data_IF_516321562428
#
_entry.id   IF_516321562428
#
_cell.length_a   1.000
_cell.length_b   1.000
_cell.length_c   1.000
_cell.angle_alpha   90.00
_cell.angle_beta   90.00
_cell.angle_gamma   90.00
#
_symmetry.space_group_name_H-M   'P 1'
#
loop_
_entity.id
_entity.type
_entity.pdbx_description
1 polymer ?
#
# COMPACT_ATOMS: atom_id res chain seq x y z
N UNK A 1 11.17 -23.34 -51.23
CA UNK A 1 10.14 -22.22 -52.39
C UNK A 1 8.77 -22.38 -52.23
N UNK A 2 7.82 -21.67 -51.30
CA UNK A 2 7.46 -19.94 -51.41
C UNK A 2 7.03 -19.04 -50.56
N UNK A 3 7.50 -17.94 -50.22
CA UNK A 3 7.18 -16.46 -49.43
C UNK A 3 6.41 -16.07 -50.23
N UNK A 4 5.51 -15.51 -49.71
CA UNK A 4 4.20 -14.44 -49.12
C UNK A 4 5.12 -13.21 -49.75
N UNK A 5 5.60 -12.53 -50.63
CA UNK A 5 5.97 -11.43 -51.03
C UNK A 5 4.95 -10.32 -50.99
N UNK A 6 5.45 -8.72 -50.25
CA UNK A 6 5.02 -8.11 -50.15
C UNK A 6 4.06 -7.34 -51.29
N UNK A 7 3.29 -6.46 -51.50
CA UNK A 7 3.24 -5.33 -52.19
C UNK A 7 2.46 -4.07 -51.58
N UNK A 8 3.16 -3.16 -51.02
CA UNK A 8 2.99 -1.51 -51.16
C UNK A 8 2.68 -0.64 -52.17
N UNK A 9 1.90 -0.32 -52.51
CA UNK A 9 1.37 0.70 -53.18
C UNK A 9 2.29 1.75 -53.35
N UNK A 10 3.26 1.94 -54.73
CA UNK A 10 4.46 3.27 -54.46
C UNK A 10 3.40 4.39 -55.06
N UNK A 11 3.40 5.52 -54.95
CA UNK A 11 3.13 7.04 -55.16
C UNK A 11 1.73 7.30 -54.71
N UNK A 12 1.33 8.16 -54.00
CA UNK A 12 0.51 9.50 -53.96
C UNK A 12 1.36 10.18 -52.97
N UNK A 13 1.94 10.94 -53.25
CA UNK A 13 2.27 12.60 -52.93
C UNK A 13 1.50 13.52 -52.70
N UNK A 14 1.31 14.19 -51.60
CA UNK A 14 1.29 15.85 -51.23
C UNK A 14 1.20 15.89 -49.90
N UNK A 15 2.04 16.80 -49.75
CA UNK A 15 2.29 18.05 -48.55
C UNK A 15 2.53 17.35 -46.87
N UNK A 16 4.05 17.43 -47.16
CA UNK A 16 4.93 17.54 -46.08
C UNK A 16 5.22 19.42 -45.70
N UNK A 17 4.39 19.77 -44.30
CA UNK A 17 4.53 21.18 -43.67
C UNK A 17 5.29 20.56 -42.73
N UNK A 18 6.55 20.89 -42.63
CA UNK A 18 7.55 21.13 -41.30
C UNK A 18 7.08 22.55 -40.55
N UNK A 19 6.50 21.97 -38.95
CA UNK A 19 6.92 23.26 -38.00
C UNK A 19 7.14 22.27 -36.85
N UNK A 20 8.38 23.30 -36.22
CA UNK A 20 9.08 23.19 -35.45
C UNK A 20 8.58 22.24 -33.82
N UNK A 21 9.29 21.46 -33.19
CA UNK A 21 9.01 20.50 -31.79
C UNK A 21 9.30 21.34 -31.06
N UNK A 22 9.50 22.71 -30.73
CA UNK A 22 9.72 23.26 -29.48
C UNK A 22 8.34 24.40 -28.89
N UNK A 23 7.23 23.59 -28.90
CA UNK A 23 6.33 23.90 -27.85
C UNK A 23 4.92 23.02 -27.88
N UNK A 24 5.29 21.84 -27.15
CA UNK A 24 3.99 20.97 -26.84
C UNK A 24 3.97 20.76 -25.24
N UNK A 25 3.08 21.56 -24.79
CA UNK A 25 2.75 21.19 -22.94
C UNK A 25 1.33 20.26 -23.15
N UNK A 26 2.29 18.97 -22.61
CA UNK A 26 1.35 17.70 -22.61
C UNK A 26 -0.05 18.18 -21.86
N UNK A 27 -0.93 18.30 -22.36
CA UNK A 27 -2.46 17.82 -21.87
C UNK A 27 -2.47 16.10 -21.58
N UNK A 28 -2.38 16.13 -20.06
CA UNK A 28 -2.86 14.72 -19.80
C UNK A 28 -3.53 15.15 -18.42
N UNK A 29 -5.00 14.65 -18.65
CA UNK A 29 -5.75 14.43 -17.62
C UNK A 29 -6.98 13.59 -17.95
N UNK A 30 -7.61 12.90 -18.64
CA UNK A 30 -8.58 11.62 -18.21
C UNK A 30 -8.50 11.55 -17.03
N UNK A 31 -8.85 11.95 -15.82
CA UNK A 31 -9.14 11.93 -14.51
C UNK A 31 -10.41 11.25 -14.15
N UNK A 32 -10.32 10.19 -14.04
CA UNK A 32 -11.48 8.73 -13.70
C UNK A 32 -12.01 9.58 -12.67
N UNK A 33 -13.28 9.93 -12.53
CA UNK A 33 -14.72 10.41 -11.53
C UNK A 33 -14.19 9.47 -10.38
N UNK A 34 -13.39 9.51 -9.26
CA UNK A 34 -13.84 8.44 -8.09
C UNK A 34 -15.07 9.00 -7.18
N UNK A 35 -16.24 8.69 -8.04
CA UNK A 35 -17.71 8.62 -7.22
C UNK A 35 -17.18 8.47 -5.33
N UNK A 36 -17.08 9.38 -4.95
CA UNK A 36 -17.34 9.63 -3.46
C UNK A 36 -18.90 10.43 -3.46
N UNK A 37 -19.54 8.87 -2.83
CA UNK A 37 -21.03 9.58 -2.15
C UNK A 37 -20.98 10.28 -1.31
N UNK A 38 -21.21 11.73 -1.50
CA UNK A 38 -21.69 12.53 -0.70
C UNK A 38 -23.22 12.74 -0.25
N UNK A 39 -23.51 12.26 1.16
CA UNK A 39 -24.52 12.21 0.96
C UNK A 39 -25.30 13.86 0.87
N UNK A 40 -26.69 13.86 0.03
CA UNK A 40 -26.65 15.48 -0.25
C UNK A 40 -26.61 16.43 0.94
N UNK A 41 -25.88 18.09 1.09
CA UNK A 41 -26.37 18.75 1.95
C UNK A 41 -27.49 19.61 1.48
N UNK A 42 -28.32 19.09 2.80
CA UNK A 42 -29.50 20.18 2.59
C UNK A 42 -29.41 21.86 2.88
N UNK A 43 -29.61 22.29 1.51
CA UNK A 43 -29.18 23.47 1.22
C UNK A 43 -30.85 24.57 1.78
N UNK A 44 -31.74 23.73 2.23
CA UNK A 44 -33.24 24.49 2.68
C UNK A 44 -33.14 25.67 3.69
N UNK A 45 -31.79 25.21 4.76
CA UNK A 45 -32.66 25.77 5.66
C UNK A 45 -31.44 27.02 6.04
N UNK A 46 -30.45 27.37 4.89
CA UNK A 46 -29.35 28.41 4.82
C UNK A 46 -29.88 29.63 4.30
N UNK A 47 -31.13 29.06 2.80
CA UNK A 47 -31.43 30.91 2.26
C UNK A 47 -32.54 31.38 3.65
N UNK A 48 -33.09 31.46 4.62
CA UNK A 48 -34.03 31.72 5.70
C UNK A 48 -32.75 32.19 6.64
N UNK A 49 -31.98 31.73 7.37
CA UNK A 49 -30.97 32.59 7.77
C UNK A 49 -29.51 33.43 6.97
N UNK A 50 -29.93 33.65 5.30
CA UNK A 50 -28.98 34.50 5.20
C UNK A 50 -30.10 35.68 4.48
N UNK A 51 -31.76 35.48 4.19
CA UNK A 51 -32.15 36.55 4.19
C UNK A 51 -32.51 37.22 5.06
N UNK A 52 -32.52 36.52 6.71
CA UNK A 52 -32.45 37.36 7.98
C UNK A 52 -31.79 37.95 7.80
N UNK A 53 -29.98 37.61 7.67
CA UNK A 53 -28.93 38.55 7.69
C UNK A 53 -29.08 39.48 7.13
N UNK A 54 -29.12 39.60 5.81
CA UNK A 54 -29.55 41.00 4.59
C UNK A 54 -30.15 41.63 5.26
N UNK A 55 -31.43 40.89 5.94
CA UNK A 55 -32.18 42.43 6.37
C UNK A 55 -31.58 42.78 7.96
N UNK A 56 -31.03 42.60 8.39
CA UNK A 56 -30.23 42.87 9.59
C UNK A 56 -29.57 43.78 9.33
N UNK A 57 -28.11 43.39 7.95
CA UNK A 57 -27.06 44.32 7.97
C UNK A 57 -27.55 45.56 7.01
N UNK A 58 -27.91 45.82 6.43
CA UNK A 58 -28.52 46.57 5.35
C UNK A 58 -29.78 47.14 5.13
N UNK A 59 -29.97 48.20 6.01
CA UNK A 59 -31.12 48.84 5.76
C UNK A 59 -32.18 49.44 4.49
N UNK A 60 -33.26 48.83 4.56
CA UNK A 60 -34.15 49.21 3.87
C UNK A 60 -33.99 49.61 2.50
N UNK A 61 -33.19 49.48 1.62
CA UNK A 61 -33.18 50.29 0.12
C UNK A 61 -33.77 48.79 -1.16
N UNK A 62 -34.79 49.04 -1.43
CA UNK A 62 -35.89 48.46 -2.12
C UNK A 62 -34.64 47.55 -3.48
N UNK A 63 -33.36 48.50 -3.66
CA UNK A 63 -32.96 47.83 -5.46
C UNK A 63 -31.49 47.21 -4.45
N UNK A 64 -31.23 47.53 -3.43
CA UNK A 64 -29.84 46.73 -3.09
C UNK A 64 -29.83 45.22 -3.52
N UNK A 65 -31.58 44.62 -2.70
CA UNK A 65 -31.40 43.05 -2.68
C UNK A 65 -31.57 42.37 -3.58
N UNK A 66 -32.36 43.37 -4.96
CA UNK A 66 -32.46 42.94 -5.80
C UNK A 66 -31.41 42.42 -6.89
N UNK A 67 -30.65 43.57 -6.77
CA UNK A 67 -29.03 43.99 -7.56
C UNK A 67 -27.90 42.65 -6.68
N UNK A 68 -27.77 42.16 -5.41
CA UNK A 68 -27.24 41.11 -4.36
C UNK A 68 -27.56 40.04 -5.20
N UNK A 69 -29.41 40.04 -5.43
CA UNK A 69 -29.54 38.65 -5.93
C UNK A 69 -28.95 38.20 -7.62
N UNK A 70 -29.42 39.37 -8.50
CA UNK A 70 -28.89 39.19 -9.68
C UNK A 70 -27.43 38.78 -9.71
N UNK A 71 -26.85 39.75 -9.13
CA UNK A 71 -24.83 39.21 -8.97
C UNK A 71 -24.80 37.87 -8.27
N UNK A 72 -25.43 37.69 -7.22
CA UNK A 72 -25.83 35.97 -6.98
C UNK A 72 -25.53 35.49 -7.95
N UNK A 73 -27.01 35.19 -8.95
CA UNK A 73 -27.31 34.72 -9.88
C UNK A 73 -26.27 34.30 -11.00
N UNK A 74 -25.50 35.60 -11.57
CA UNK A 74 -24.81 35.95 -12.35
C UNK A 74 -23.33 34.83 -12.21
N UNK A 75 -23.27 35.22 -10.62
CA UNK A 75 -21.74 34.45 -9.87
C UNK A 75 -22.19 32.85 -9.81
N UNK A 76 -23.23 32.52 -9.97
CA UNK A 76 -23.59 31.05 -9.71
C UNK A 76 -23.99 30.17 -11.34
N UNK A 77 -24.32 31.06 -12.16
CA UNK A 77 -24.42 30.85 -13.80
C UNK A 77 -22.65 31.00 -14.14
N UNK A 78 -21.51 31.80 -13.67
CA UNK A 78 -20.59 31.69 -14.15
C UNK A 78 -19.50 30.52 -13.38
N UNK A 79 -19.83 30.06 -12.38
CA UNK A 79 -19.18 28.87 -11.90
C UNK A 79 -19.86 27.44 -12.06
N UNK A 80 -21.00 27.41 -13.09
CA UNK A 80 -21.14 25.99 -12.99
C UNK A 80 -20.46 25.27 -13.89
N UNK A 81 -19.69 24.50 -13.17
CA UNK A 81 -18.19 23.53 -13.67
C UNK A 81 -17.11 23.86 -13.18
N UNK A 82 -16.94 24.65 -11.83
CA UNK A 82 -15.87 24.67 -11.19
C UNK A 82 -15.77 23.62 -9.64
N UNK A 83 -15.26 22.96 -9.27
CA UNK A 83 -14.69 22.68 -7.96
C UNK A 83 -14.85 23.70 -7.47
N UNK A 84 -16.00 24.21 -6.23
CA UNK A 84 -15.21 25.16 -5.14
C UNK A 84 -14.26 24.66 -4.41
N UNK A 85 -13.25 25.73 -4.88
CA UNK A 85 -12.46 25.27 -4.16
C UNK A 85 -12.40 25.54 -2.43
N UNK A 86 -11.96 24.44 -1.47
CA UNK A 86 -11.61 24.27 -0.44
C UNK A 86 -11.79 25.53 -0.10
N UNK A 87 -12.37 26.50 1.20
CA UNK A 87 -13.06 27.75 0.98
C UNK A 87 -11.31 28.55 1.66
N UNK A 88 -10.82 29.28 1.27
CA UNK A 88 -9.32 30.09 1.46
C UNK A 88 -9.46 30.79 2.34
N UNK A 89 -10.01 30.49 3.35
CA UNK A 89 -10.05 31.52 4.55
C UNK A 89 -9.30 32.95 5.24
N UNK A 90 -7.72 32.34 4.33
CA UNK A 90 -6.41 32.94 3.90
C UNK A 90 -7.37 34.51 3.46
N UNK A 91 -7.73 34.40 2.65
CA UNK A 91 -8.31 35.37 1.72
C UNK A 91 -8.89 36.68 2.33
N UNK A 92 -9.77 36.28 3.85
CA UNK A 92 -10.23 37.35 4.29
C UNK A 92 -9.76 37.51 5.51
N UNK A 93 -8.36 37.32 5.32
CA UNK A 93 -7.08 38.46 6.55
C UNK A 93 -6.89 39.25 6.03
N UNK A 94 -6.63 40.81 7.04
CA UNK A 94 -5.77 41.02 7.24
C UNK A 94 -4.67 41.12 6.21
N UNK A 95 -4.15 41.93 4.89
CA UNK A 95 -2.94 41.50 3.99
C UNK A 95 -1.49 41.45 5.19
N UNK A 96 -1.19 42.38 5.56
CA UNK A 96 -0.29 42.17 7.05
C UNK A 96 -0.12 40.32 7.62
N UNK A 97 -1.32 39.94 8.16
CA UNK A 97 -1.35 38.66 8.87
C UNK A 97 -1.47 37.63 7.15
N UNK A 98 -1.83 37.87 6.51
CA UNK A 98 -1.11 36.97 4.86
C UNK A 98 -0.14 37.11 4.66
N UNK A 99 0.43 38.14 4.43
CA UNK A 99 2.00 37.95 4.41
C UNK A 99 2.98 37.78 5.51
N UNK A 100 2.39 37.36 6.50
CA UNK A 100 2.59 36.44 8.02
C UNK A 100 2.71 34.99 7.63
N UNK A 101 1.83 34.76 7.16
CA UNK A 101 1.10 33.34 7.06
C UNK A 101 2.12 32.67 5.86
N UNK A 102 1.98 33.48 4.66
CA UNK A 102 2.83 32.84 3.48
C UNK A 102 4.47 33.12 3.99
N UNK A 103 4.81 33.92 4.98
CA UNK A 103 6.20 33.84 5.64
C UNK A 103 6.49 32.63 6.23
N UNK A 104 5.21 32.12 6.76
CA UNK A 104 5.55 31.10 7.98
C UNK A 104 5.86 29.74 7.07
N UNK A 105 7.07 29.12 6.98
CA UNK A 105 7.52 27.98 6.81
C UNK A 105 6.61 26.49 7.64
N UNK A 106 6.05 25.85 6.60
CA UNK A 106 5.60 24.63 7.25
C UNK A 106 6.49 23.74 7.77
N UNK A 107 5.98 22.89 9.39
CA UNK A 107 7.48 22.32 9.88
C UNK A 107 7.72 21.18 9.06
N UNK A 108 8.91 21.11 9.25
CA UNK A 108 9.65 19.80 8.24
C UNK A 108 9.26 18.34 8.14
N UNK A 109 8.75 18.08 9.01
CA UNK A 109 7.74 16.68 8.62
C UNK A 109 6.41 17.19 7.79
N UNK A 110 5.77 18.55 7.75
CA UNK A 110 4.99 18.57 6.43
C UNK A 110 5.48 18.55 5.50
N UNK A 111 6.62 19.40 5.42
CA UNK A 111 7.38 19.41 4.01
C UNK A 111 7.77 18.02 3.62
N UNK A 112 8.19 16.96 4.52
CA UNK A 112 9.34 15.76 3.96
C UNK A 112 7.65 15.16 2.80
N UNK A 113 5.95 15.38 4.02
CA UNK A 113 5.20 14.41 3.13
C UNK A 113 5.36 14.74 1.69
N UNK A 114 5.03 16.44 1.01
CA UNK A 114 4.89 16.47 0.12
C UNK A 114 6.56 16.51 -1.01
N UNK A 115 7.49 15.82 -0.30
CA UNK A 115 8.36 15.86 -0.90
C UNK A 115 8.79 14.72 -1.00
N UNK A 116 9.67 13.93 -2.19
CA UNK A 116 10.18 12.43 -2.09
C UNK A 116 10.43 11.98 -0.79
N UNK A 117 10.75 11.10 -0.65
CA UNK A 117 11.37 10.28 0.75
C UNK A 117 12.42 10.46 0.45
N UNK A 118 13.34 10.98 1.60
CA UNK A 118 14.61 11.55 2.07
C UNK A 118 15.55 9.99 2.35
N UNK A 119 16.76 9.92 1.96
CA UNK A 119 17.32 8.72 1.76
C UNK A 119 18.74 9.03 2.56
N UNK A 120 19.57 7.92 3.35
CA UNK A 120 20.62 7.89 4.41
C UNK A 120 22.01 7.46 2.91
N UNK A 121 22.76 8.35 3.20
CA UNK A 121 24.02 7.74 2.31
C UNK A 121 24.53 6.40 3.08
N UNK A 122 24.88 5.35 2.50
CA UNK A 122 25.70 4.01 3.19
C UNK A 122 27.06 4.13 3.05
N UNK A 123 27.90 4.08 4.12
CA UNK A 123 29.31 4.27 4.67
C UNK A 123 29.90 3.17 3.87
N UNK A 124 29.51 1.69 4.67
CA UNK A 124 30.18 0.21 3.96
C UNK A 124 29.80 -0.10 3.02
N UNK A 125 28.29 0.15 2.99
CA UNK A 125 27.59 -0.84 1.62
C UNK A 125 27.72 -1.61 1.66
N UNK A 126 27.10 -2.79 2.94
CA UNK A 126 27.10 -4.04 3.18
C UNK A 126 25.78 -4.17 3.65
N UNK A 127 24.69 -4.87 2.69
CA UNK A 127 23.44 -5.71 2.56
C UNK A 127 23.12 -6.26 3.66
N UNK A 128 22.58 -5.72 4.70
CA UNK A 128 21.82 -6.32 5.85
C UNK A 128 20.87 -7.14 6.52
N UNK A 129 19.55 -6.26 5.12
CA UNK A 129 18.53 -7.08 5.02
C UNK A 129 17.52 -6.77 3.91
N UNK A 130 16.97 -7.53 3.29
CA UNK A 130 16.44 -7.63 1.70
C UNK A 130 15.01 -7.23 1.67
N UNK A 131 14.19 -6.72 1.52
CA UNK A 131 12.87 -6.47 1.73
C UNK A 131 12.17 -6.80 0.18
N UNK A 132 11.51 -7.59 -0.27
CA UNK A 132 10.79 -7.93 -1.12
C UNK A 132 9.41 -7.70 -1.23
N UNK A 133 8.84 -6.70 -1.54
CA UNK A 133 7.39 -6.13 -1.92
C UNK A 133 6.94 -6.91 -2.96
N UNK A 134 5.40 -8.10 -3.27
CA UNK A 134 4.53 -8.28 -4.56
C UNK A 134 3.38 -8.18 -4.25
N UNK A 135 2.50 -7.30 -5.02
CA UNK A 135 0.78 -7.31 -5.56
C UNK A 135 0.77 -7.34 -6.58
N UNK A 136 -0.33 -7.16 -6.69
CA UNK A 136 -0.97 -7.36 -8.15
C UNK A 136 -1.41 -6.07 -8.65
N UNK A 137 -1.20 -4.99 -7.77
CA UNK A 137 -1.85 -3.94 -8.14
C UNK A 137 -0.42 -2.71 -8.00
N UNK A 138 -0.36 -2.16 -8.84
CA UNK A 138 1.16 -0.93 -8.85
C UNK A 138 1.04 0.27 -7.76
N UNK A 139 -0.20 0.67 -7.40
CA UNK A 139 -0.70 1.99 -6.85
C UNK A 139 -0.53 1.49 -5.00
N UNK A 140 -0.88 0.80 -4.97
CA UNK A 140 -0.51 -0.25 -3.40
C UNK A 140 0.90 -0.38 -3.00
N UNK A 141 1.83 -1.01 -4.21
CA UNK A 141 2.72 -1.57 -4.12
C UNK A 141 3.53 -0.04 -3.98
N UNK A 142 3.24 0.79 -4.35
CA UNK A 142 4.07 2.20 -5.11
C UNK A 142 4.13 3.17 -3.42
N UNK A 143 2.54 3.33 -3.22
CA UNK A 143 2.66 3.51 -2.04
C UNK A 143 2.70 3.18 -0.75
N UNK A 144 3.37 2.19 -0.99
CA UNK A 144 3.81 1.24 0.24
C UNK A 144 5.37 1.14 -0.12
N UNK A 145 5.86 0.94 -0.89
CA UNK A 145 7.28 0.80 -0.82
C UNK A 145 7.19 2.81 -0.63
N UNK A 146 7.18 3.59 -1.07
CA UNK A 146 7.21 4.92 -0.46
C UNK A 146 7.02 5.29 1.04
N UNK A 147 6.11 4.17 1.70
CA UNK A 147 6.02 4.63 3.09
C UNK A 147 7.06 3.81 3.66
N UNK A 148 7.85 2.63 3.42
CA UNK A 148 8.75 1.86 4.17
C UNK A 148 10.10 2.47 3.55
N UNK A 149 10.41 3.13 3.04
CA UNK A 149 11.51 4.84 2.75
C UNK A 149 11.42 5.78 3.39
N UNK A 150 10.34 6.40 3.87
CA UNK A 150 9.92 7.26 4.88
C UNK A 150 10.22 6.89 6.07
N UNK A 151 9.78 5.72 6.75
CA UNK A 151 10.50 4.98 8.01
C UNK A 151 11.60 4.64 8.36
N UNK A 152 12.73 4.07 7.31
CA UNK A 152 13.58 3.46 7.51
C UNK A 152 14.31 4.89 7.47
N UNK A 153 13.96 6.06 6.86
CA UNK A 153 14.73 7.64 7.14
C UNK A 153 15.00 8.01 8.45
N UNK A 154 13.72 7.84 8.87
CA UNK A 154 13.77 8.50 10.48
C UNK A 154 14.14 7.08 11.72
N UNK A 155 14.92 6.11 11.05
CA UNK A 155 15.06 5.02 12.08
C UNK A 155 17.17 5.16 11.56
N UNK A 156 17.30 5.94 10.63
CA UNK A 156 18.04 6.37 9.85
C UNK A 156 18.97 4.89 9.63
N UNK A 157 18.54 4.03 8.92
CA UNK A 157 18.62 3.20 7.68
C UNK A 157 19.12 3.52 6.53
N UNK A 158 20.56 3.40 5.93
CA UNK A 158 20.47 3.78 4.76
C UNK A 158 19.61 2.77 3.86
N UNK A 159 19.31 2.94 2.71
CA UNK A 159 18.20 2.58 1.87
C UNK A 159 18.34 2.64 0.65
N UNK A 160 18.73 1.69 -0.29
CA UNK A 160 18.57 1.61 -1.45
C UNK A 160 17.19 1.12 -2.40
N UNK A 161 16.57 2.40 -2.73
CA UNK A 161 15.18 2.51 -3.39
C UNK A 161 14.37 1.80 -3.77
N UNK A 162 12.98 1.40 -4.05
CA UNK A 162 12.36 0.27 -4.46
C UNK A 162 12.55 0.15 -6.32
N UNK A 163 13.64 -0.72 -6.20
CA UNK A 163 13.74 -1.81 -7.30
C UNK A 163 13.20 -2.45 -7.84
N UNK A 164 12.81 -2.14 -9.26
CA UNK A 164 11.42 -2.67 -10.12
C UNK A 164 11.87 -4.29 -10.09
N UNK A 165 11.62 -4.93 -9.82
CA UNK A 165 12.11 -6.29 -9.84
C UNK A 165 11.15 -7.10 -11.40
N UNK A 166 11.50 -7.88 -12.00
CA UNK A 166 11.02 -8.46 -13.34
C UNK A 166 9.61 -8.99 -12.69
N UNK A 167 8.19 -8.52 -13.49
CA UNK A 167 6.86 -8.98 -12.90
C UNK A 167 6.90 -10.44 -13.44
N UNK A 168 6.12 -11.60 -12.26
CA UNK A 168 5.75 -12.78 -12.87
C UNK A 168 4.21 -12.64 -13.65
N UNK A 169 4.84 -13.68 -14.91
CA UNK A 169 2.91 -13.50 -15.33
C UNK A 169 2.83 -14.96 -15.24
N UNK A 170 1.38 -15.03 -15.30
CA UNK A 170 1.15 -16.81 -15.08
C UNK A 170 -0.46 -16.46 -15.44
N UNK A 171 -0.65 -17.03 -16.73
CA UNK A 171 -1.56 -17.74 -17.68
C UNK A 171 -2.28 -18.71 -18.15
N UNK A 172 -3.22 -18.91 -17.62
CA UNK A 172 -4.35 -20.11 -18.09
C UNK A 172 -5.13 -20.08 -19.23
N UNK A 173 -5.23 -21.11 -19.67
CA UNK A 173 -6.95 -20.71 -20.95
C UNK A 173 -7.93 -21.28 -20.26
N UNK A 174 -9.22 -20.73 -20.56
CA UNK A 174 -10.33 -21.69 -19.63
C UNK A 174 -11.01 -21.59 -21.34
N UNK A 175 -12.36 -22.77 -21.42
CA UNK A 175 -13.20 -22.42 -22.09
C UNK A 175 -13.92 -21.76 -21.74
N UNK A 176 -14.81 -20.93 -22.60
CA UNK A 176 -15.69 -19.60 -22.06
C UNK A 176 -17.26 -20.76 -21.71
N UNK A 177 -17.35 -21.68 -22.25
CA UNK A 177 -18.83 -22.23 -21.97
C UNK A 177 -18.05 -23.19 -21.02
N UNK A 178 -19.08 -23.89 -19.90
CA UNK A 178 -18.36 -24.99 -19.23
C UNK A 178 -18.78 -26.36 -19.99
N UNK A 179 -19.58 -26.84 -21.21
CA UNK A 179 -19.65 -28.05 -21.76
C UNK A 179 -19.64 -27.64 -23.33
N UNK A 180 -19.51 -28.77 -24.16
CA UNK A 180 -18.81 -28.91 -25.81
C UNK A 180 -17.83 -27.64 -26.42
N UNK A 181 -18.22 -26.60 -25.82
CA UNK A 181 -17.43 -25.63 -27.36
C UNK A 181 -16.15 -25.42 -26.68
N UNK A 182 -15.30 -26.71 -26.58
CA UNK A 182 -13.78 -26.38 -26.78
C UNK A 182 -12.98 -25.22 -27.58
N UNK A 183 -13.74 -24.74 -28.79
CA UNK A 183 -12.92 -24.12 -29.80
C UNK A 183 -13.19 -22.65 -29.27
N UNK A 184 -14.13 -22.83 -28.49
CA UNK A 184 -14.22 -21.30 -27.92
C UNK A 184 -13.42 -20.85 -26.42
N UNK A 185 -11.99 -20.30 -26.19
CA UNK A 185 -11.49 -20.38 -25.14
C UNK A 185 -11.15 -19.00 -24.92
N UNK A 186 -10.86 -19.05 -23.88
CA UNK A 186 -10.51 -17.43 -22.78
C UNK A 186 -9.02 -17.38 -22.57
N UNK A 187 -8.16 -16.40 -22.43
CA UNK A 187 -6.74 -16.52 -21.68
C UNK A 187 -7.13 -15.23 -20.16
N UNK A 188 -6.64 -16.00 -19.38
CA UNK A 188 -6.34 -15.43 -18.23
C UNK A 188 -5.04 -14.99 -17.33
N UNK A 189 -4.59 -14.12 -17.34
CA UNK A 189 -3.29 -13.81 -16.43
C UNK A 189 -3.51 -13.32 -15.41
N UNK A 190 -2.43 -13.70 -15.08
CA UNK A 190 -2.08 -13.09 -13.16
C UNK A 190 -0.61 -12.61 -12.86
N UNK A 191 -0.67 -11.23 -13.05
CA UNK A 191 0.58 -10.25 -13.07
C UNK A 191 0.97 -10.26 -11.87
N UNK A 192 1.76 -10.54 -11.47
CA UNK A 192 2.51 -10.15 -9.83
C UNK A 192 3.56 -9.72 -10.19
N UNK A 193 3.32 -8.04 -9.87
CA UNK A 193 4.45 -7.00 -9.69
C UNK A 193 5.23 -6.85 -8.64
N UNK A 194 6.69 -6.84 -8.59
CA UNK A 194 7.84 -6.88 -7.25
C UNK A 194 7.97 -5.57 -7.35
N UNK A 195 8.71 -5.03 -6.19
CA UNK A 195 10.11 -4.38 -5.49
C UNK A 195 10.60 -4.52 -4.40
N UNK A 196 11.90 -4.60 -4.73
CA UNK A 196 13.07 -5.18 -3.88
C UNK A 196 13.17 -4.01 -3.22
N UNK A 197 13.70 -3.66 -1.44
CA UNK A 197 13.84 -2.82 -0.99
C UNK A 197 15.20 -3.15 0.10
N UNK A 198 16.28 -2.24 -0.34
CA UNK A 198 18.03 -3.07 0.29
C UNK A 198 17.96 -2.09 1.09
N UNK A 199 18.12 -2.36 2.37
CA UNK A 199 18.52 -1.89 3.93
C UNK A 199 20.39 -2.71 4.00
N UNK A 200 21.23 -1.33 3.93
CA UNK A 200 22.60 -1.78 4.50
C UNK A 200 23.16 -1.13 5.84
N UNK A 201 23.99 -1.25 5.59
CA UNK A 201 24.39 -1.02 7.35
C UNK A 201 23.63 -0.78 8.37
N UNK A 202 22.51 -1.60 8.76
CA UNK A 202 22.11 -1.20 9.96
C UNK A 202 22.09 -2.13 10.80
N UNK A 203 21.56 -1.44 11.73
CA UNK A 203 21.85 -2.59 13.25
C UNK A 203 20.94 -3.42 13.35
N UNK A 204 21.22 -4.62 13.48
CA UNK A 204 20.43 -5.52 13.08
C UNK A 204 19.28 -5.56 14.22
N UNK A 205 19.08 -5.00 15.51
CA UNK A 205 17.66 -4.66 16.28
C UNK A 205 16.73 -3.48 15.83
N UNK A 206 17.72 -2.83 15.10
CA UNK A 206 16.68 -1.62 13.92
C UNK A 206 16.39 -2.26 13.49
N UNK A 207 16.51 -2.82 12.24
CA UNK A 207 15.90 -3.93 11.26
C UNK A 207 15.30 -4.71 11.67
N UNK A 208 15.02 -4.97 12.30
CA UNK A 208 14.16 -5.77 13.01
C UNK A 208 12.53 -4.62 14.02
N UNK A 209 13.24 -3.76 14.40
CA UNK A 209 12.42 -2.94 14.69
C UNK A 209 11.31 -2.23 13.78
N UNK A 210 12.24 -1.88 12.46
CA UNK A 210 11.70 -1.30 11.06
C UNK A 210 10.79 -2.65 10.56
N UNK A 211 11.01 -3.59 10.42
CA UNK A 211 10.27 -5.30 9.94
C UNK A 211 8.88 -4.97 10.76
N UNK A 212 9.19 -4.49 12.42
CA UNK A 212 7.81 -4.99 13.12
C UNK A 212 6.62 -3.76 12.96
N UNK A 213 7.33 -2.47 12.67
CA UNK A 213 6.53 -0.75 12.50
C UNK A 213 5.73 -1.50 10.87
N UNK A 214 6.49 -2.10 9.98
CA UNK A 214 5.98 -1.86 8.59
C UNK A 214 5.19 -3.16 8.26
N UNK A 215 5.10 -4.45 9.38
CA UNK A 215 4.16 -5.42 9.67
C UNK A 215 3.17 -4.90 10.32
N UNK A 216 3.23 -4.03 11.13
CA UNK A 216 2.19 -3.44 12.20
C UNK A 216 0.87 -2.76 10.70
N UNK A 217 2.11 -1.60 10.16
CA UNK A 217 1.46 -0.70 9.17
C UNK A 217 0.93 -1.22 7.19
N UNK A 218 1.51 -2.31 7.42
CA UNK A 218 1.31 -3.09 6.27
C UNK A 218 -0.26 -2.74 5.17
N UNK A 219 -0.46 -2.18 4.33
CA UNK A 219 -0.67 -1.94 3.25
C UNK A 219 -2.06 -3.43 2.76
N UNK A 220 -3.02 -3.20 2.86
CA UNK A 220 -3.77 -3.94 2.05
C UNK A 220 -3.51 -4.67 0.27
N UNK A 221 -3.32 -5.97 0.36
CA UNK A 221 -2.90 -6.39 -1.24
C UNK A 221 -1.37 -6.51 -1.54
N UNK A 222 -0.77 -6.60 -0.66
CA UNK A 222 0.50 -6.16 -0.72
C UNK A 222 1.37 -7.01 0.47
N UNK A 223 1.99 -8.26 -0.27
CA UNK A 223 2.97 -9.38 0.34
C UNK A 223 4.43 -8.57 0.56
N UNK A 224 4.96 -9.23 1.48
CA UNK A 224 6.38 -9.06 1.80
C UNK A 224 7.07 -10.53 2.41
N UNK A 225 8.11 -10.55 2.12
CA UNK A 225 9.27 -11.50 2.52
C UNK A 225 10.59 -10.69 2.51
N UNK A 226 11.08 -10.74 3.82
CA UNK A 226 12.26 -10.43 4.70
C UNK A 226 13.10 -11.17 4.29
N UNK A 227 14.60 -10.78 3.89
CA UNK A 227 15.66 -12.01 4.36
C UNK A 227 16.36 -10.93 5.14
N UNK A 228 16.97 -11.23 6.25
CA UNK A 228 17.80 -10.09 6.86
C UNK A 228 19.15 -11.47 7.19
N UNK A 229 20.33 -11.11 7.03
CA UNK A 229 21.76 -11.19 7.05
C UNK A 229 22.18 -10.60 8.02
N UNK A 230 23.06 -12.05 9.29
CA UNK A 230 23.43 -11.74 10.43
C UNK A 230 24.98 -12.09 10.45
N UNK A 231 25.97 -11.08 10.67
CA UNK A 231 27.44 -11.78 10.96
C UNK A 231 27.95 -12.23 12.11
N UNK A 232 27.75 -13.70 12.83
CA UNK A 232 28.46 -13.73 13.29
C UNK A 232 29.52 -14.46 13.77
N UNK A 233 30.02 -14.61 14.84
CA UNK A 233 31.51 -15.35 15.04
C UNK A 233 31.43 -16.39 14.88
N UNK A 234 32.49 -17.48 14.58
CA UNK A 234 32.40 -18.82 14.62
C UNK A 234 31.71 -19.63 15.67
N UNK A 235 32.29 -19.07 16.69
CA UNK A 235 31.45 -20.41 17.91
C UNK A 235 29.84 -19.00 18.72
N UNK A 236 29.35 -20.22 17.67
CA UNK A 236 27.78 -19.74 17.70
C UNK A 236 27.20 -20.45 18.65
N UNK A 237 26.99 -21.23 19.61
CA UNK A 237 26.79 -22.08 20.61
C UNK A 237 27.10 -21.53 21.60
N UNK A 238 28.06 -21.51 22.32
CA UNK A 238 28.37 -20.61 23.20
C UNK A 238 27.76 -19.20 23.30
N UNK A 239 27.63 -18.50 22.23
CA UNK A 239 26.72 -17.06 22.10
C UNK A 239 25.14 -17.17 22.02
N UNK A 240 24.67 -18.17 21.86
CA UNK A 240 23.14 -18.81 21.63
C UNK A 240 22.43 -18.92 22.95
N UNK A 241 24.18 -19.88 23.92
CA UNK A 241 23.34 -20.33 25.76
C UNK A 241 23.45 -19.13 26.03
N UNK A 242 24.28 -17.89 26.02
CA UNK A 242 24.16 -17.03 26.43
C UNK A 242 23.01 -15.74 26.32
N UNK A 243 22.57 -15.65 25.10
CA UNK A 243 21.36 -14.80 24.34
C UNK A 243 20.22 -15.00 25.16
N UNK A 244 20.13 -17.09 25.08
CA UNK A 244 18.76 -17.68 25.71
C UNK A 244 18.61 -17.18 27.57
N UNK A 245 19.77 -17.13 27.84
CA UNK A 245 19.97 -16.66 29.14
C UNK A 245 19.35 -15.37 29.67
N UNK A 246 19.69 -14.32 28.76
CA UNK A 246 19.28 -13.19 28.91
C UNK A 246 17.79 -12.83 28.12
N UNK A 247 17.58 -13.87 26.99
CA UNK A 247 15.52 -13.50 26.18
C UNK A 247 15.29 -14.62 27.40
N UNK A 248 15.28 -15.54 28.41
CA UNK A 248 14.68 -15.87 29.51
C UNK A 248 14.04 -14.50 30.32
N UNK A 249 14.66 -13.95 30.78
CA UNK A 249 14.46 -12.80 31.91
C UNK A 249 13.43 -12.00 31.07
N UNK A 250 13.45 -11.66 29.62
CA UNK A 250 12.87 -10.79 29.20
C UNK A 250 11.64 -11.41 28.70
N UNK A 251 11.56 -12.60 28.68
CA UNK A 251 10.12 -13.62 28.11
C UNK A 251 9.14 -13.41 29.63
N UNK A 252 9.73 -13.65 30.78
CA UNK A 252 8.61 -14.06 32.12
C UNK A 252 7.68 -12.84 32.04
N UNK A 253 8.20 -11.64 31.55
CA UNK A 253 7.28 -10.66 31.21
C UNK A 253 5.85 -10.74 30.08
N UNK A 254 6.65 -11.43 29.39
CA UNK A 254 5.76 -11.53 28.59
C UNK A 254 4.86 -12.69 28.31
N UNK A 255 5.30 -13.92 29.24
CA UNK A 255 4.63 -15.20 29.02
C UNK A 255 2.71 -14.69 29.95
N UNK A 256 3.42 -13.97 31.31
CA UNK A 256 2.08 -13.01 31.88
C UNK A 256 1.02 -12.58 31.05
N UNK A 257 1.45 -11.74 29.90
CA UNK A 257 0.35 -11.68 28.60
C UNK A 257 -0.35 -12.94 28.31
N UNK A 258 0.69 -14.06 28.13
CA UNK A 258 -0.23 -15.27 27.47
C UNK A 258 -0.85 -15.78 28.16
N UNK A 259 -2.10 -16.22 27.69
CA UNK A 259 -3.60 -16.71 28.53
C UNK A 259 -3.22 -18.31 27.78
N UNK A 260 -3.30 -19.21 28.38
CA UNK A 260 -3.07 -20.28 28.28
C UNK A 260 -3.96 -21.12 28.96
N UNK A 261 -4.18 -22.34 28.73
CA UNK A 261 -5.35 -23.60 29.19
C UNK A 261 -4.01 -24.01 30.35
N UNK A 262 -4.43 -23.74 32.07
CA UNK A 262 -3.49 -23.85 32.67
C UNK A 262 -3.01 -25.62 32.59
N UNK A 263 -3.93 -26.64 32.27
CA UNK A 263 -4.23 -28.10 32.04
C UNK A 263 -3.19 -28.23 30.96
N UNK A 264 -2.99 -27.58 29.92
CA UNK A 264 -1.86 -27.94 28.79
C UNK A 264 -0.44 -27.93 28.80
N UNK A 265 -0.42 -26.32 30.00
CA UNK A 265 1.25 -25.73 30.82
C UNK A 265 1.47 -26.54 31.45
N UNK A 266 0.84 -27.83 32.25
CA UNK A 266 1.10 -27.96 33.67
C UNK A 266 0.81 -29.81 33.16
N UNK A 267 0.37 -29.62 32.17
CA UNK A 267 -0.17 -31.28 32.10
C UNK A 267 1.00 -32.48 31.26
N UNK A 268 1.78 -32.23 30.01
CA UNK A 268 2.70 -33.01 29.53
C UNK A 268 3.34 -32.28 27.88
N UNK A 269 4.29 -32.13 28.57
CA UNK A 269 5.74 -31.73 27.33
C UNK A 269 5.43 -31.92 25.95
N UNK A 270 5.26 -33.43 25.96
CA UNK A 270 5.04 -34.56 24.24
C UNK A 270 3.74 -33.54 23.86
N UNK A 271 2.30 -33.31 24.93
CA UNK A 271 1.74 -32.59 24.69
C UNK A 271 1.84 -30.79 23.37
N UNK A 272 2.45 -30.15 24.47
CA UNK A 272 2.81 -29.06 23.72
C UNK A 272 3.99 -29.44 22.89
N UNK A 273 4.85 -30.24 22.96
CA UNK A 273 5.83 -30.43 21.26
C UNK A 273 5.20 -30.65 20.36
N UNK A 274 3.67 -31.42 20.53
CA UNK A 274 3.18 -31.82 19.31
C UNK A 274 1.91 -30.61 18.63
N UNK A 275 1.57 -30.07 19.99
CA UNK A 275 1.35 -28.40 19.50
C UNK A 275 2.02 -27.51 19.00
N UNK A 276 3.24 -27.54 18.92
CA UNK A 276 4.29 -26.18 18.87
C UNK A 276 4.29 -27.08 17.12
N UNK A 277 4.33 -28.29 16.56
CA UNK A 277 4.63 -28.56 15.64
C UNK A 277 3.32 -28.82 14.28
N UNK A 278 2.36 -28.77 15.09
CA UNK A 278 0.92 -29.19 14.57
C UNK A 278 0.01 -27.41 14.25
N UNK A 279 0.43 -27.05 14.86
CA UNK A 279 -0.53 -25.25 15.01
C UNK A 279 -0.02 -24.77 14.01
N UNK A 280 1.30 -24.53 13.50
CA UNK A 280 1.78 -23.52 12.83
C UNK A 280 1.76 -24.03 10.94
N UNK A 281 1.85 -25.51 11.12
CA UNK A 281 1.24 -26.36 9.77
C UNK A 281 -0.12 -25.73 10.02
N UNK A 282 -0.82 -26.44 10.88
CA UNK A 282 -2.68 -25.77 10.70
C UNK A 282 -2.94 -24.09 9.91
N UNK A 283 -1.92 -23.09 10.90
CA UNK A 283 -2.54 -21.80 10.56
C UNK A 283 -1.74 -21.37 8.89
N UNK A 284 -0.92 -22.25 8.57
CA UNK A 284 -0.42 -21.87 7.17
C UNK A 284 -1.04 -22.40 6.04
N UNK A 285 -1.57 -23.73 6.47
CA UNK A 285 -3.14 -24.24 5.54
C UNK A 285 -4.23 -23.33 5.19
N UNK A 286 -4.09 -22.34 6.29
CA UNK A 286 -5.43 -21.57 6.36
C UNK A 286 -6.99 -22.45 7.31
N UNK A 287 -6.08 -23.60 8.06
CA UNK A 287 -7.12 -23.61 9.22
C UNK A 287 -7.71 -22.46 9.74
N UNK A 288 -7.14 -21.28 9.98
CA UNK A 288 -7.75 -20.21 11.24
C UNK A 288 -7.97 -18.88 10.13
N UNK A 289 -8.07 -19.03 8.25
CA UNK A 289 -8.45 -17.98 8.17
C UNK A 289 -10.16 -17.79 7.76
N UNK A 290 -10.54 -17.02 7.68
CA UNK A 290 -12.15 -16.71 7.89
C UNK A 290 -13.23 -17.05 6.99
N UNK A 291 -12.35 -17.88 5.59
CA UNK A 291 -12.64 -18.72 4.58
C UNK A 291 -12.35 -20.02 4.30
N UNK A 292 -11.15 -20.22 5.54
CA UNK A 292 -10.58 -21.70 5.30
C UNK A 292 -11.24 -22.95 5.35
N UNK A 293 -11.14 -23.30 4.04
CA UNK A 293 -12.13 -24.51 3.98
C UNK A 293 -11.87 -26.16 4.44
N UNK A 294 -11.60 -26.13 5.82
CA UNK A 294 -10.81 -27.11 6.37
C UNK A 294 -11.59 -27.60 7.92
N UNK A 295 -12.98 -26.64 8.22
CA UNK A 295 -13.83 -27.05 9.58
C UNK A 295 -14.51 -27.99 9.67
N UNK A 296 -14.83 -28.41 7.89
CA UNK A 296 -16.21 -29.40 7.78
C UNK A 296 -15.17 -31.07 7.43
N UNK A 297 -14.06 -31.34 6.68
CA UNK A 297 -12.99 -32.18 6.63
C UNK A 297 -12.52 -32.82 8.03
N UNK A 298 -13.08 -33.97 7.86
CA UNK A 298 -12.16 -35.22 8.79
C UNK A 298 -10.96 -35.05 8.06
N UNK A 299 -9.82 -34.77 9.21
CA UNK A 299 -8.65 -35.14 9.25
C UNK A 299 -7.76 -33.64 8.11
N UNK A 300 -8.24 -33.25 7.73
CA UNK A 300 -7.70 -32.12 7.31
C UNK A 300 -6.75 -30.83 8.02
N UNK A 301 -6.80 -30.76 9.26
CA UNK A 301 -6.53 -30.90 10.63
C UNK A 301 -5.18 -31.58 11.23
N UNK A 302 -5.08 -32.36 10.37
CA UNK A 302 -4.00 -33.92 10.88
C UNK A 302 -3.44 -34.10 9.84
N UNK A 303 -1.65 -33.96 10.55
CA UNK A 303 -0.46 -34.58 9.21
C UNK A 303 -0.55 -36.04 9.44
N UNK A 304 -0.93 -36.15 8.29
CA UNK A 304 -1.04 -38.09 7.84
C UNK A 304 0.51 -38.55 8.39
N UNK A 305 0.27 -39.19 9.43
CA UNK A 305 1.85 -39.53 9.75
C UNK A 305 2.03 -41.26 8.85
N UNK A 306 2.68 -41.04 7.95
CA UNK A 306 3.35 -41.72 6.80
C UNK A 306 3.98 -43.15 8.18
N UNK A 307 3.30 -43.89 8.49
CA UNK A 307 3.94 -45.31 8.66
C UNK A 307 4.57 -45.88 7.79
N UNK A 308 5.99 -46.02 7.85
CA UNK A 308 6.97 -47.04 6.76
C UNK A 308 6.70 -48.33 7.65
N UNK A 309 6.01 -49.08 7.28
CA UNK A 309 5.51 -50.55 7.41
C UNK A 309 6.80 -51.36 7.13
N UNK A 310 7.74 -51.12 8.11
CA UNK A 310 9.01 -51.85 7.82
C UNK A 310 8.39 -53.57 7.62
N UNK A 311 9.53 -53.54 6.65
CA UNK A 311 9.25 -55.45 5.72
C UNK A 311 9.95 -55.88 6.52
N UNK A 312 9.83 -56.48 7.31
CA UNK A 312 9.77 -57.94 8.31
C UNK A 312 9.62 -59.42 7.60
N UNK A 313 10.75 -59.65 6.47
CA UNK A 313 10.54 -60.90 5.85
C UNK A 313 10.42 -61.86 7.23
N UNK A 314 9.83 -62.53 6.67
CA UNK A 314 9.68 -63.91 7.07
C UNK A 314 10.30 -64.93 6.74
#
# INVERSE_FOLDING_TARGET
>A
MATPSYVRSLVSSAKRLRLDSTRAAFSTATRQKAQQQRLPWHADTNEAVLGEYVDKSFGASPNLAVEVQKRLDQLMDTEQGRLIPLRDRTSLLPKDVQDEIAALRLPKAVQAAYMKPLKWKSTHGVTVADLQLRSYSVRNLEVFADFCLRAAYYLKLPVKGPVNLPRITERWTVPRSNFVHKKSQENFERVTMRRLIQIQDGHPETVSLFLAFIQKHQFYGVGMKANVFETSKLDVHSQMDKEADQLKKSLDEKFDLFGGRKDLMEGDEKAVERALLSEPFKGAWGAYAPMGGAQSVPNANKRIEKRTIGGGYS
#
